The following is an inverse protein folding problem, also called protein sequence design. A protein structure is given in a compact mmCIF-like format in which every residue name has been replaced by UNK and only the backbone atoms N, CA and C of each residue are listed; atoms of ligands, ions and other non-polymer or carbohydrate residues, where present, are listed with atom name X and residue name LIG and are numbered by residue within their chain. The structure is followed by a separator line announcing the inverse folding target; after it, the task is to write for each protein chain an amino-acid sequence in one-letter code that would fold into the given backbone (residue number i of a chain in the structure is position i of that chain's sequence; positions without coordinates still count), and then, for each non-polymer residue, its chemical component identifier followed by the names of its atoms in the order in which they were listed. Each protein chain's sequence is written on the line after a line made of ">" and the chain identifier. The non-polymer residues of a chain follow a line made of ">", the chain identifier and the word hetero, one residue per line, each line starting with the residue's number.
data_IF_911377137868
#
_entry.id   IF_911377137868
#
_cell.length_a   1.000
_cell.length_b   1.000
_cell.length_c   1.000
_cell.angle_alpha   90.00
_cell.angle_beta   90.00
_cell.angle_gamma   90.00
#
_symmetry.space_group_name_H-M   'P 1'
#
loop_
_entity.id
_entity.type
_entity.pdbx_description
1 polymer ?
#
# COMPACT_ATOMS: atom_id res chain seq x y z
N UNK A 1 -17.11 -7.88 11.21
CA UNK A 1 -17.56 -6.41 10.37
C UNK A 1 -17.71 -5.50 10.92
N UNK A 2 -17.38 -4.34 11.08
CA UNK A 2 -18.21 -3.13 11.70
C UNK A 2 -19.43 -3.32 12.91
N UNK A 3 -19.08 -3.44 14.13
CA UNK A 3 -19.85 -3.36 15.15
C UNK A 3 -20.90 -2.88 14.90
N UNK A 4 -22.24 -3.07 14.43
CA UNK A 4 -23.42 -1.84 14.26
C UNK A 4 -23.92 -1.68 13.43
N UNK A 5 -23.26 -2.09 12.00
CA UNK A 5 -23.93 -1.35 10.50
C UNK A 5 -25.40 -2.42 9.83
N UNK A 6 -26.24 -2.56 10.34
CA UNK A 6 -27.28 -3.06 8.83
C UNK A 6 -28.04 -2.23 8.24
N UNK A 7 -27.35 -1.25 8.08
CA UNK A 7 -27.59 0.12 7.03
C UNK A 7 -27.41 -0.37 5.85
N UNK A 8 -25.76 -0.58 5.32
CA UNK A 8 -25.35 -1.19 4.63
C UNK A 8 -26.43 -1.93 3.59
N UNK A 9 -26.41 -2.87 4.19
CA UNK A 9 -27.26 -4.49 3.75
C UNK A 9 -28.88 -3.90 3.44
N UNK A 10 -29.27 -3.26 4.47
CA UNK A 10 -31.26 -1.97 4.23
C UNK A 10 -31.12 -1.44 3.09
N UNK A 11 -29.61 -0.82 2.95
CA UNK A 11 -29.67 0.02 1.66
C UNK A 11 -28.58 -0.49 -0.16
N UNK A 12 -29.02 -1.63 -0.03
CA UNK A 12 -28.27 -2.46 -0.75
C UNK A 12 -26.79 -1.52 -1.31
N UNK A 13 -26.40 -1.09 -0.03
CA UNK A 13 -25.01 -0.17 -0.59
C UNK A 13 -23.89 -0.78 -0.56
N UNK A 14 -22.68 -0.46 -1.15
CA UNK A 14 -21.54 -0.26 -0.92
C UNK A 14 -21.06 0.25 0.64
N UNK A 15 -20.19 -0.90 0.76
CA UNK A 15 -18.95 -0.40 1.86
C UNK A 15 -18.01 -0.64 1.53
N UNK A 16 -17.45 0.73 1.62
CA UNK A 16 -15.96 1.12 1.32
C UNK A 16 -14.89 1.61 2.02
N UNK A 17 -13.74 0.98 2.50
CA UNK A 17 -12.58 1.40 3.34
C UNK A 17 -11.70 1.79 2.42
N UNK A 18 -11.23 3.09 2.82
CA UNK A 18 -9.97 3.80 2.30
C UNK A 18 -8.88 3.79 3.20
N UNK A 19 -7.40 3.36 2.93
CA UNK A 19 -5.95 3.10 3.57
C UNK A 19 -5.13 3.98 2.36
N UNK A 20 -4.21 4.33 3.39
CA UNK A 20 -2.75 4.64 2.22
C UNK A 20 -1.37 3.76 2.79
N UNK A 21 -0.99 3.31 1.94
CA UNK A 21 0.60 2.82 2.49
C UNK A 21 1.51 3.36 1.72
N UNK A 22 2.91 3.52 2.30
CA UNK A 22 4.19 4.14 1.80
C UNK A 22 5.10 2.92 2.00
N UNK A 23 5.67 2.59 0.67
CA UNK A 23 6.90 1.77 0.28
C UNK A 23 8.29 2.92 0.03
N UNK A 24 8.85 2.50 1.08
CA UNK A 24 10.77 2.99 1.16
C UNK A 24 11.14 2.07 -0.29
N UNK A 25 12.08 2.46 -0.96
CA UNK A 25 12.59 2.05 -2.01
C UNK A 25 14.08 1.90 -2.02
N UNK A 26 13.99 2.10 -0.14
CA UNK A 26 15.69 2.02 0.35
C UNK A 26 15.35 0.87 1.47
N UNK A 27 15.05 -0.89 1.09
CA UNK A 27 14.95 -1.91 1.93
C UNK A 27 15.61 -1.72 3.17
N UNK A 28 14.82 -1.61 4.30
CA UNK A 28 15.35 -1.64 6.25
C UNK A 28 16.14 -3.04 6.21
N UNK A 29 15.54 -3.93 5.30
CA UNK A 29 16.15 -5.51 5.69
C UNK A 29 15.81 -6.20 3.94
N UNK A 30 16.73 -6.85 3.61
CA UNK A 30 17.21 -7.55 2.60
C UNK A 30 16.54 -8.81 2.53
N UNK A 31 15.36 -9.86 2.39
CA UNK A 31 14.91 -10.81 2.07
C UNK A 31 15.66 -11.37 0.66
N UNK A 32 16.79 -11.93 0.31
CA UNK A 32 17.27 -12.07 -0.61
C UNK A 32 17.03 -13.58 -0.89
N UNK A 33 17.21 -13.69 -2.22
CA UNK A 33 16.89 -15.07 -3.06
C UNK A 33 18.86 -15.54 -3.38
N UNK A 34 19.64 -15.45 -2.30
CA UNK A 34 21.01 -15.33 -2.45
C UNK A 34 21.18 -17.09 -2.33
N UNK A 35 22.34 -17.21 -2.93
CA UNK A 35 22.78 -18.69 -1.91
C UNK A 35 22.88 -19.29 -0.77
N UNK A 36 22.43 -20.45 -0.20
CA UNK A 36 22.15 -20.50 0.98
C UNK A 36 24.24 -20.54 1.12
N UNK A 37 24.30 -20.35 2.63
CA UNK A 37 25.46 -20.52 2.74
C UNK A 37 26.24 -19.28 2.96
N UNK A 38 26.12 -18.21 1.61
CA UNK A 38 26.64 -17.22 1.58
C UNK A 38 25.68 -15.87 1.81
N UNK A 39 26.44 -15.45 2.74
CA UNK A 39 26.22 -13.49 3.24
C UNK A 39 25.84 -12.87 2.04
N UNK A 40 24.58 -12.50 1.37
CA UNK A 40 24.23 -11.34 0.57
C UNK A 40 25.20 -10.03 1.11
N UNK A 41 26.10 -8.99 0.04
CA UNK A 41 26.81 -8.09 1.19
C UNK A 41 25.75 -6.93 -0.15
N UNK A 42 24.60 -6.38 0.36
CA UNK A 42 24.14 -5.29 -0.24
C UNK A 42 24.32 -3.69 -0.12
N UNK A 43 24.81 -3.65 -1.64
CA UNK A 43 24.79 -1.72 -1.37
C UNK A 43 23.84 -1.03 -1.65
N UNK A 44 23.38 0.10 -0.72
CA UNK A 44 22.20 1.07 -0.82
C UNK A 44 22.76 2.17 -0.11
N UNK A 45 22.20 3.24 -1.17
CA UNK A 45 22.23 4.71 -0.47
C UNK A 45 21.05 5.43 0.13
N UNK A 46 21.68 5.33 1.57
CA UNK A 46 21.42 5.06 3.17
C UNK A 46 20.42 6.34 2.93
N UNK A 47 20.53 7.37 2.29
CA UNK A 47 19.81 8.80 2.12
C UNK A 47 18.55 8.70 0.91
N UNK A 48 18.32 7.61 0.03
CA UNK A 48 17.42 7.77 -1.09
C UNK A 48 16.33 7.87 -0.52
N UNK A 49 15.50 8.80 -0.79
CA UNK A 49 14.07 9.87 -0.84
C UNK A 49 13.10 9.16 -1.10
N UNK A 50 13.34 8.13 -2.39
CA UNK A 50 12.19 7.59 -3.34
C UNK A 50 11.42 6.64 -2.42
N UNK A 51 10.12 7.21 -2.82
CA UNK A 51 8.71 5.89 -2.21
C UNK A 51 8.15 5.89 -2.97
N UNK A 52 7.11 4.85 -3.09
CA UNK A 52 5.74 4.87 -3.36
C UNK A 52 4.53 4.66 -3.10
N UNK A 53 3.87 5.68 -2.64
CA UNK A 53 2.91 5.53 -2.08
C UNK A 53 1.39 4.78 -2.88
N UNK A 54 0.90 4.47 -2.21
CA UNK A 54 -0.87 3.68 -3.06
C UNK A 54 -1.23 4.41 -1.94
N UNK A 55 -2.68 4.89 -2.64
CA UNK A 55 -4.22 4.93 -1.98
C UNK A 55 -4.92 3.81 -2.20
N UNK A 56 -5.67 3.35 -2.00
CA UNK A 56 -6.46 2.12 -1.66
C UNK A 56 -7.92 2.25 -1.19
N UNK A 57 -9.30 1.33 -1.90
CA UNK A 57 -10.24 1.71 -1.83
C UNK A 57 -10.16 -0.12 -1.95
N UNK A 58 -10.83 -0.69 -0.48
CA UNK A 58 -11.28 -1.95 -0.72
C UNK A 58 -13.10 -2.15 -0.22
N UNK A 59 -13.64 -2.68 -1.19
CA UNK A 59 -15.23 -2.74 -1.72
C UNK A 59 -15.99 -3.76 -1.53
N UNK A 60 -16.60 -4.06 -0.43
CA UNK A 60 -17.75 -5.15 -0.58
C UNK A 60 -19.02 -4.97 -0.61
N UNK A 61 -20.22 -5.47 -1.00
CA UNK A 61 -21.52 -5.52 -0.93
C UNK A 61 -21.80 -7.13 -1.44
N UNK A 62 -22.81 -7.37 -0.50
CA UNK A 62 -23.13 -8.94 -0.50
C UNK A 62 -23.76 -9.14 -1.23
N UNK A 63 -23.75 -10.52 -2.07
CA UNK A 63 -23.65 -11.01 -3.65
C UNK A 63 -22.73 -10.58 -4.49
N UNK A 64 -22.01 -9.70 -4.15
CA UNK A 64 -20.77 -9.27 -5.59
C UNK A 64 -19.64 -9.40 -4.68
N UNK A 65 -19.11 -9.33 -6.14
CA UNK A 65 -16.83 -9.84 -6.15
C UNK A 65 -16.74 -8.68 -5.53
N UNK A 66 -16.01 -8.67 -4.15
CA UNK A 66 -14.99 -7.30 -3.99
C UNK A 66 -14.38 -6.64 -4.93
N UNK A 67 -13.76 -5.48 -4.75
CA UNK A 67 -13.56 -4.86 -5.50
C UNK A 67 -12.10 -3.84 -4.97
N UNK A 68 -11.13 -4.11 -5.19
CA UNK A 68 -9.84 -3.32 -4.91
C UNK A 68 -9.43 -2.33 -6.26
N UNK A 69 -9.78 -0.82 -5.68
CA UNK A 69 -9.43 0.13 -6.40
C UNK A 69 -8.13 1.11 -6.33
N UNK A 70 -7.43 1.33 -6.70
CA UNK A 70 -5.65 1.79 -6.14
C UNK A 70 -5.18 2.70 -7.15
N UNK A 71 -4.45 3.65 -6.55
CA UNK A 71 -3.57 4.72 -7.22
C UNK A 71 -2.40 4.88 -6.63
N UNK A 72 -1.19 4.28 -7.48
CA UNK A 72 0.19 4.15 -6.90
C UNK A 72 0.33 5.57 -7.71
N UNK A 73 1.81 6.04 -6.65
CA UNK A 73 2.33 7.68 -6.76
C UNK A 73 3.84 7.33 -6.40
N UNK A 74 4.67 7.67 -7.13
CA UNK A 74 6.06 7.75 -7.00
C UNK A 74 6.56 8.71 -6.59
N UNK A 75 7.36 9.18 -5.74
CA UNK A 75 8.20 10.23 -5.30
C UNK A 75 9.11 10.07 -5.97
N UNK A 76 9.56 10.82 -6.67
CA UNK A 76 10.99 10.93 -7.05
C UNK A 76 12.61 11.26 -6.33
N UNK A 77 11.91 12.05 -5.09
CA UNK A 77 12.78 12.30 -4.65
C UNK A 77 13.50 14.41 -4.57
N UNK A 78 12.42 14.54 -5.13
CA UNK A 78 12.73 16.23 -4.82
C UNK A 78 12.03 16.34 -3.68
N UNK A 79 12.44 18.46 -3.46
CA UNK A 79 12.40 18.64 -1.70
C UNK A 79 10.95 19.27 -2.05
N UNK A 80 10.49 19.44 -3.18
CA UNK A 80 9.12 20.39 -2.74
C UNK A 80 7.89 19.33 -3.21
N UNK A 81 7.76 18.09 -3.83
CA UNK A 81 6.52 17.24 -3.97
C UNK A 81 5.82 16.59 -2.92
N UNK A 82 4.68 16.90 -2.57
CA UNK A 82 3.45 15.84 -1.55
C UNK A 82 4.24 14.48 -1.83
N UNK A 83 3.74 14.33 -0.51
CA UNK A 83 4.67 13.17 -0.11
C UNK A 83 3.93 11.42 0.11
N UNK A 84 2.38 12.27 0.07
CA UNK A 84 1.43 11.79 0.04
C UNK A 84 0.31 11.81 -1.28
N UNK A 85 -0.80 10.91 -0.86
CA UNK A 85 -1.99 11.37 -1.57
C UNK A 85 -3.11 12.44 -1.14
#
# INVERSE_FOLDING_TARGET
>A
MAAGGRTAAALDAWIVFEDESGFSMTPPVARTWARRGCTPVIRVCGRSRRRISIAALTCYKSGERSRLIYRPRRADGRRDGRKSF
#
